data_IF_143564414213
#
_entry.id   IF_143564414213
#
_cell.length_a   1.000
_cell.length_b   1.000
_cell.length_c   1.000
_cell.angle_alpha   90.00
_cell.angle_beta   90.00
_cell.angle_gamma   90.00
#
_symmetry.space_group_name_H-M   'P 1'
#
loop_
_entity.id
_entity.type
_entity.pdbx_description
1 polymer ?
#
# COMPACT_ATOMS: atom_id res chain seq x y z
N UNK A 1 15.22 -0.15 -55.57
CA UNK A 1 15.86 0.33 -54.42
C UNK A 1 14.36 0.88 -53.57
N UNK A 2 13.02 0.82 -54.30
CA UNK A 2 11.76 1.00 -53.47
C UNK A 2 11.35 -0.47 -53.44
N UNK A 3 11.40 -1.12 -53.91
CA UNK A 3 10.75 -3.07 -53.88
C UNK A 3 11.71 -3.89 -52.58
N UNK A 4 12.85 -3.29 -52.60
CA UNK A 4 13.95 -4.05 -51.72
C UNK A 4 13.58 -3.64 -50.16
N UNK A 5 13.25 -2.01 -50.24
CA UNK A 5 12.79 -1.37 -49.14
C UNK A 5 11.20 -2.07 -48.79
N UNK A 6 10.38 -2.30 -49.42
CA UNK A 6 9.16 -2.96 -48.94
C UNK A 6 9.91 -4.65 -48.82
N UNK A 7 10.83 -5.10 -49.56
CA UNK A 7 10.61 -6.25 -48.89
C UNK A 7 11.34 -6.97 -47.45
N UNK A 8 12.40 -5.66 -47.38
CA UNK A 8 13.08 -5.58 -45.67
C UNK A 8 11.69 -5.31 -44.43
N UNK A 9 10.41 -4.49 -45.10
CA UNK A 9 9.85 -3.52 -43.93
C UNK A 9 8.65 -4.88 -44.04
N UNK A 10 8.48 -5.50 -45.01
CA UNK A 10 7.35 -7.06 -45.12
C UNK A 10 8.12 -8.09 -43.67
N UNK A 11 9.20 -8.16 -44.43
CA UNK A 11 10.21 -9.16 -43.23
C UNK A 11 10.17 -8.50 -41.64
N UNK A 12 10.32 -7.31 -41.54
CA UNK A 12 9.97 -6.73 -40.37
C UNK A 12 9.02 -7.30 -39.42
N UNK A 13 7.72 -7.05 -40.40
CA UNK A 13 6.44 -6.98 -39.74
C UNK A 13 6.03 -8.47 -39.63
N UNK A 14 6.14 -9.87 -40.36
CA UNK A 14 6.26 -11.22 -40.45
C UNK A 14 7.44 -11.28 -39.06
N UNK A 15 8.42 -10.86 -38.74
CA UNK A 15 8.76 -11.22 -37.77
C UNK A 15 8.57 -11.01 -36.26
N UNK A 16 7.92 -9.53 -36.30
CA UNK A 16 7.57 -8.99 -35.44
C UNK A 16 5.41 -9.75 -34.83
N UNK A 17 5.13 -10.43 -36.07
CA UNK A 17 3.98 -11.10 -36.15
C UNK A 17 4.52 -12.57 -35.96
N UNK A 18 5.48 -13.29 -35.78
CA UNK A 18 5.79 -14.22 -35.08
C UNK A 18 5.51 -14.46 -33.71
N UNK A 19 5.88 -13.34 -33.38
CA UNK A 19 6.18 -13.30 -31.63
C UNK A 19 7.46 -14.01 -31.27
N UNK A 20 7.76 -14.51 -29.17
CA UNK A 20 8.39 -15.36 -29.23
C UNK A 20 8.01 -16.57 -29.01
N UNK A 21 8.76 -17.73 -29.21
CA UNK A 21 8.40 -18.72 -28.65
C UNK A 21 8.28 -19.62 -27.40
N UNK A 22 8.06 -17.94 -26.38
CA UNK A 22 7.95 -18.57 -25.12
C UNK A 22 6.39 -18.46 -24.43
N UNK A 23 6.22 -18.82 -23.29
CA UNK A 23 4.55 -18.82 -23.29
C UNK A 23 5.15 -17.30 -22.57
N UNK A 24 3.60 -16.76 -23.19
CA UNK A 24 3.21 -15.49 -22.86
C UNK A 24 3.21 -14.91 -21.71
N UNK A 25 4.06 -13.68 -21.36
CA UNK A 25 3.79 -12.56 -20.40
C UNK A 25 2.69 -12.42 -19.86
N UNK A 26 1.87 -11.84 -18.99
CA UNK A 26 0.68 -11.05 -18.92
C UNK A 26 1.34 -9.71 -18.60
N UNK A 27 0.59 -8.84 -19.58
CA UNK A 27 0.96 -7.51 -18.90
C UNK A 27 0.29 -7.06 -17.77
N UNK A 28 0.95 -5.52 -17.68
CA UNK A 28 0.66 -4.86 -16.29
C UNK A 28 -0.88 -4.24 -16.44
N UNK A 29 -1.23 -4.28 -17.99
CA UNK A 29 -2.47 -4.03 -18.30
C UNK A 29 -3.45 -4.87 -18.05
N UNK A 30 -3.05 -5.83 -17.96
CA UNK A 30 -3.94 -7.07 -17.98
C UNK A 30 -3.71 -7.88 -16.30
N UNK A 31 -3.40 -7.36 -16.08
CA UNK A 31 -2.97 -7.55 -14.06
C UNK A 31 -4.17 -6.43 -13.78
N UNK A 32 -4.02 -5.56 -14.03
CA UNK A 32 -4.97 -4.41 -13.72
C UNK A 32 -6.21 -4.79 -14.20
N UNK A 33 -6.81 -5.20 -15.43
CA UNK A 33 -8.14 -5.58 -15.58
C UNK A 33 -8.00 -6.84 -14.91
N UNK A 34 -7.65 -7.58 -14.43
CA UNK A 34 -7.84 -8.60 -13.39
C UNK A 34 -8.23 -8.45 -12.35
N UNK A 35 -7.74 -7.27 -11.80
CA UNK A 35 -7.95 -6.85 -10.70
C UNK A 35 -9.52 -6.34 -10.35
N UNK A 36 -9.95 -5.85 -11.53
CA UNK A 36 -11.14 -4.69 -11.63
C UNK A 36 -12.29 -5.64 -12.16
N UNK A 37 -12.14 -6.36 -13.30
CA UNK A 37 -12.74 -7.30 -14.08
C UNK A 37 -12.92 -8.79 -13.80
N UNK A 38 -11.90 -9.34 -13.34
CA UNK A 38 -12.38 -10.86 -13.05
C UNK A 38 -13.14 -10.88 -11.51
N UNK A 39 -13.31 -11.98 -11.69
CA UNK A 39 -14.62 -12.55 -10.54
C UNK A 39 -14.06 -13.06 -9.24
N UNK A 40 -14.12 -13.12 -8.46
CA UNK A 40 -14.09 -13.81 -7.33
C UNK A 40 -15.65 -14.49 -6.76
N UNK A 41 -14.89 -15.76 -5.91
CA UNK A 41 -15.98 -16.25 -4.73
C UNK A 41 -16.41 -15.40 -4.00
N UNK A 42 -17.70 -14.71 -3.38
CA UNK A 42 -17.91 -14.02 -2.55
C UNK A 42 -19.15 -14.68 -1.40
N UNK A 43 -18.87 -14.41 -0.22
CA UNK A 43 -19.81 -15.27 0.47
C UNK A 43 -21.28 -14.44 0.01
N UNK A 44 -22.81 -15.03 -0.04
CA UNK A 44 -23.99 -14.48 0.04
C UNK A 44 -24.40 -14.41 1.67
N UNK A 45 -23.95 -14.98 2.68
CA UNK A 45 -24.59 -14.99 3.51
C UNK A 45 -23.29 -14.71 4.94
N UNK A 46 -23.88 -15.07 5.97
CA UNK A 46 -22.84 -14.80 7.46
C UNK A 46 -22.64 -16.25 7.60
N UNK A 47 -21.13 -16.61 7.27
CA UNK A 47 -20.69 -17.98 8.14
C UNK A 47 -19.95 -18.01 9.46
N UNK A 48 -20.10 -18.36 10.05
CA UNK A 48 -19.14 -18.69 11.68
C UNK A 48 -18.06 -19.51 11.38
N UNK A 49 -16.90 -19.20 11.42
CA UNK A 49 -15.67 -20.22 12.46
C UNK A 49 -16.40 -21.36 12.48
N UNK A 50 -16.33 -22.76 11.72
CA UNK A 50 -16.27 -23.76 12.00
C UNK A 50 -17.41 -24.81 11.28
N UNK A 51 -18.70 -23.63 10.62
CA UNK A 51 -19.09 -24.22 9.83
C UNK A 51 -19.51 -24.91 8.52
N UNK A 52 -19.76 -25.46 8.03
CA UNK A 52 -19.48 -26.42 6.81
C UNK A 52 -19.73 -25.38 5.77
N UNK A 53 -18.93 -25.29 4.75
CA UNK A 53 -19.46 -24.18 3.57
C UNK A 53 -20.21 -24.78 2.36
N UNK A 54 -21.16 -24.49 2.00
CA UNK A 54 -22.15 -25.01 0.95
C UNK A 54 -22.20 -23.96 -0.59
N UNK A 55 -22.62 -25.21 -1.02
CA UNK A 55 -22.61 -24.04 -2.32
C UNK A 55 -23.76 -23.23 -2.67
N UNK A 56 -24.79 -23.29 -1.96
CA UNK A 56 -25.75 -22.05 -1.73
C UNK A 56 -25.21 -20.93 -0.93
N UNK A 57 -23.69 -20.94 -0.36
CA UNK A 57 -23.54 -19.42 0.75
C UNK A 57 -22.22 -18.91 -0.09
N UNK A 58 -22.26 -19.27 -1.23
CA UNK A 58 -21.30 -18.86 -2.61
C UNK A 58 -21.98 -18.06 -3.45
N UNK A 59 -21.92 -17.02 -4.09
CA UNK A 59 -21.78 -16.82 -5.19
C UNK A 59 -20.22 -16.44 -5.98
N UNK A 60 -20.63 -15.63 -7.43
CA UNK A 60 -19.51 -15.11 -7.71
C UNK A 60 -19.69 -13.68 -8.40
N UNK A 61 -19.04 -12.88 -7.70
CA UNK A 61 -19.19 -11.67 -8.02
C UNK A 61 -17.73 -10.70 -8.55
N UNK A 62 -17.53 -9.53 -9.07
CA UNK A 62 -16.34 -8.67 -8.89
C UNK A 62 -16.15 -7.62 -8.07
N UNK A 63 -14.88 -7.40 -7.52
CA UNK A 63 -13.82 -7.22 -8.72
C UNK A 63 -12.93 -9.05 -7.92
N UNK A 64 -11.74 -9.43 -9.16
CA UNK A 64 -11.13 -10.38 -9.01
C UNK A 64 -9.96 -10.39 -7.78
N UNK A 65 -10.49 -9.78 -6.46
CA UNK A 65 -9.69 -9.30 -5.38
C UNK A 65 -9.77 -10.65 -4.15
N UNK A 66 -10.83 -11.53 -4.49
CA UNK A 66 -10.42 -12.85 -3.60
C UNK A 66 -10.19 -14.58 -4.70
N UNK A 67 -10.56 -15.11 -4.21
CA UNK A 67 -10.63 -16.67 -4.72
C UNK A 67 -11.14 -17.20 -6.17
N UNK A 68 -10.46 -17.29 -7.36
CA UNK A 68 -10.92 -17.42 -8.40
C UNK A 68 -12.28 -18.52 -8.14
N UNK A 69 -13.41 -18.01 -9.61
CA UNK A 69 -14.08 -18.96 -9.45
C UNK A 69 -14.32 -20.33 -10.08
N UNK A 70 -13.03 -20.78 -10.42
CA UNK A 70 -12.47 -22.30 -10.79
C UNK A 70 -12.84 -23.04 -9.10
N UNK A 71 -11.97 -22.31 -8.59
CA UNK A 71 -11.66 -22.73 -7.09
C UNK A 71 -12.99 -23.48 -6.20
N UNK A 72 -14.36 -23.01 -6.74
CA UNK A 72 -15.35 -23.24 -6.21
C UNK A 72 -15.42 -24.56 -5.55
N UNK A 73 -14.99 -25.98 -6.56
CA UNK A 73 -14.85 -27.23 -5.83
C UNK A 73 -14.19 -27.56 -4.78
N UNK A 74 -13.30 -26.72 -4.73
CA UNK A 74 -11.62 -26.51 -3.65
C UNK A 74 -12.39 -26.65 -2.02
N UNK A 75 -13.20 -25.54 -2.24
CA UNK A 75 -13.85 -24.65 -1.13
C UNK A 75 -15.08 -25.06 -0.11
N UNK A 76 -16.00 -25.73 -1.40
CA UNK A 76 -17.51 -26.38 -0.98
C UNK A 76 -17.03 -27.53 -0.15
N UNK A 77 -17.47 -27.84 1.04
CA UNK A 77 -17.37 -28.90 2.08
C UNK A 77 -16.40 -28.86 2.63
N UNK A 78 -15.86 -27.55 2.93
CA UNK A 78 -14.45 -27.14 4.26
C UNK A 78 -15.64 -26.75 5.55
N UNK A 79 -14.96 -26.83 6.00
CA UNK A 79 -15.00 -25.85 7.60
C UNK A 79 -14.54 -24.42 7.33
N UNK A 80 -15.64 -23.49 7.81
CA UNK A 80 -14.91 -22.24 7.86
C UNK A 80 -14.06 -22.07 8.67
N UNK A 81 -12.65 -21.72 8.79
CA UNK A 81 -11.17 -21.01 9.24
C UNK A 81 -11.65 -19.98 10.32
N UNK A 82 -12.38 -19.20 10.13
CA UNK A 82 -12.87 -17.93 10.53
C UNK A 82 -13.97 -17.41 10.36
N UNK A 83 -14.53 -16.30 10.72
CA UNK A 83 -15.55 -16.03 10.10
C UNK A 83 -16.15 -15.35 9.02
N UNK A 84 -16.77 -15.13 8.08
CA UNK A 84 -17.07 -14.68 6.73
C UNK A 84 -18.50 -13.98 6.84
N UNK A 85 -18.21 -12.47 6.63
CA UNK A 85 -19.65 -11.51 6.63
C UNK A 85 -20.18 -11.97 5.00
N UNK A 86 -21.39 -12.08 4.79
CA UNK A 86 -22.10 -11.63 3.64
C UNK A 86 -21.41 -10.44 2.75
N UNK A 87 -20.74 -10.83 1.92
CA UNK A 87 -20.11 -10.09 1.07
C UNK A 87 -18.61 -9.93 1.00
N UNK A 88 -18.49 -10.89 1.73
CA UNK A 88 -16.82 -10.98 2.20
C UNK A 88 -16.06 -11.89 1.05
N UNK A 89 -15.39 -11.59 0.35
CA UNK A 89 -14.57 -12.48 -0.36
C UNK A 89 -14.09 -13.86 0.45
N UNK A 90 -14.28 -14.86 -0.40
CA UNK A 90 -13.26 -16.08 -0.24
C UNK A 90 -11.76 -16.20 -0.49
N UNK A 91 -10.40 -16.16 -0.20
CA UNK A 91 -9.45 -16.36 0.08
C UNK A 91 -8.52 -17.88 0.07
N UNK A 92 -7.44 -17.80 -0.70
CA UNK A 92 -6.34 -19.00 -0.50
C UNK A 92 -6.38 -19.41 0.97
N UNK A 93 -6.09 -18.54 1.70
CA UNK A 93 -6.20 -19.07 2.96
C UNK A 93 -7.27 -19.59 3.49
N UNK A 94 -9.07 -19.81 3.10
CA UNK A 94 -9.79 -20.53 3.59
C UNK A 94 -10.09 -21.88 2.76
N UNK A 95 -8.69 -22.19 1.62
CA UNK A 95 -8.37 -23.45 1.72
C UNK A 95 -8.02 -24.18 1.91
N UNK A 96 -7.33 -23.62 2.96
CA UNK A 96 -5.96 -24.54 4.12
C UNK A 96 -6.65 -24.72 5.09
N UNK A 97 -6.48 -25.85 6.54
CA UNK A 97 -6.54 -26.09 7.14
C UNK A 97 -5.80 -25.90 8.33
N UNK A 98 -4.75 -25.69 7.81
CA UNK A 98 -3.85 -24.79 8.83
C UNK A 98 -4.51 -23.80 9.64
N UNK A 99 -3.70 -23.40 10.67
CA UNK A 99 -3.98 -22.37 11.48
C UNK A 99 -2.54 -21.36 10.82
N UNK A 100 -2.90 -20.15 10.77
CA UNK A 100 -1.80 -19.09 10.56
C UNK A 100 -1.01 -19.41 11.83
N UNK A 101 0.35 -20.29 12.18
CA UNK A 101 0.94 -20.27 13.59
C UNK A 101 1.53 -19.17 12.94
N UNK A 102 1.48 -17.87 14.07
CA UNK A 102 2.87 -17.05 14.44
C UNK A 102 4.13 -17.77 14.26
N UNK A 103 5.27 -16.91 13.56
CA UNK A 103 6.31 -17.23 13.44
C UNK A 103 7.17 -16.09 14.13
N UNK A 104 7.94 -16.65 15.06
CA UNK A 104 9.31 -15.85 15.40
C UNK A 104 10.41 -15.98 14.67
N UNK A 105 10.32 -14.43 13.84
CA UNK A 105 11.68 -13.98 12.70
C UNK A 105 12.18 -13.86 14.03
N UNK A 106 13.69 -13.89 13.20
CA UNK A 106 14.89 -13.29 13.92
C UNK A 106 15.71 -12.87 12.62
N UNK A 107 16.08 -11.86 12.37
CA UNK A 107 16.42 -11.30 11.65
C UNK A 107 17.92 -10.35 11.97
N UNK A 108 19.08 -10.11 10.95
CA UNK A 108 20.46 -9.44 11.39
C UNK A 108 20.44 -7.97 11.77
N UNK A 109 19.26 -7.59 10.90
CA UNK A 109 18.91 -6.35 10.85
C UNK A 109 17.42 -5.84 11.69
N UNK A 110 17.23 -4.98 11.72
CA UNK A 110 15.54 -4.37 12.05
C UNK A 110 14.32 -4.56 11.55
N UNK A 111 13.64 -5.35 11.90
CA UNK A 111 12.40 -6.16 10.96
C UNK A 111 11.25 -5.66 11.34
N UNK A 112 10.38 -4.51 10.18
CA UNK A 112 8.98 -3.54 10.42
C UNK A 112 8.16 -4.28 8.95
N UNK A 113 7.18 -3.85 9.68
CA UNK A 113 5.71 -3.84 8.69
C UNK A 113 5.28 -2.71 8.12
N UNK A 114 4.47 -2.43 7.05
CA UNK A 114 4.00 -1.39 7.31
C UNK A 114 2.19 -1.98 7.79
N UNK A 115 1.67 -0.62 8.63
CA UNK A 115 0.68 -0.79 9.16
C UNK A 115 -0.92 0.66 9.03
N UNK A 116 -2.23 0.32 9.29
CA UNK A 116 -2.49 1.41 9.35
C UNK A 116 -3.45 1.20 11.07
N UNK A 117 -3.76 2.40 11.57
CA UNK A 117 -4.57 2.26 12.85
C UNK A 117 -5.64 0.56 13.15
N UNK A 118 -6.48 0.53 12.20
CA UNK A 118 -7.60 -0.41 12.19
C UNK A 118 -6.66 -2.08 11.78
N UNK A 119 -5.31 -2.14 11.82
CA UNK A 119 -5.02 -3.60 11.27
C UNK A 119 -3.58 -3.41 12.46
N UNK A 120 -3.14 -2.77 12.91
CA UNK A 120 -1.88 -2.34 14.01
C UNK A 120 -1.70 -3.78 15.29
N UNK A 121 -3.08 -3.85 15.79
CA UNK A 121 -3.26 -5.06 16.84
C UNK A 121 -3.02 -6.38 15.92
N UNK A 122 -3.52 -6.60 15.20
CA UNK A 122 -3.64 -7.89 14.44
C UNK A 122 -1.88 -7.97 13.78
N UNK A 123 -1.99 -7.17 13.64
CA UNK A 123 -0.88 -7.65 12.86
C UNK A 123 0.60 -7.52 13.95
N UNK A 124 0.96 -6.47 14.55
CA UNK A 124 1.52 -6.61 15.79
C UNK A 124 1.35 -7.84 16.27
N UNK A 125 0.90 -7.99 16.85
CA UNK A 125 -0.26 -9.50 17.67
C UNK A 125 0.47 -10.96 17.09
N UNK A 126 0.46 -10.99 15.65
CA UNK A 126 0.74 -12.00 14.58
C UNK A 126 2.22 -12.24 14.65
N UNK A 127 3.04 -11.76 14.62
CA UNK A 127 4.87 -11.81 14.39
C UNK A 127 5.61 -10.91 15.64
N UNK A 128 6.76 -11.27 15.97
CA UNK A 128 7.72 -10.52 16.53
C UNK A 128 8.72 -9.86 15.70
N UNK A 129 8.14 -8.47 15.59
CA UNK A 129 8.41 -7.06 14.92
C UNK A 129 9.13 -6.29 15.73
N UNK A 130 10.36 -5.55 15.10
CA UNK A 130 11.20 -4.86 15.87
C UNK A 130 11.05 -3.31 15.92
N UNK A 131 9.85 -3.30 14.76
CA UNK A 131 8.90 -2.10 14.61
C UNK A 131 8.13 -2.01 13.65
N UNK A 132 6.91 -1.18 13.66
CA UNK A 132 6.22 -0.73 12.93
C UNK A 132 6.33 0.33 11.63
N UNK A 133 5.97 0.39 10.82
CA UNK A 133 5.79 2.03 10.21
C UNK A 133 4.05 2.44 9.71
N UNK A 134 4.01 3.16 10.28
CA UNK A 134 2.60 3.77 10.12
C UNK A 134 2.07 4.58 8.99
N UNK A 135 0.95 4.14 7.93
CA UNK A 135 1.25 4.54 6.45
C UNK A 135 -0.21 5.58 7.03
N UNK A 136 0.07 7.16 7.55
CA UNK A 136 -1.21 7.76 7.72
C UNK A 136 -1.56 8.48 6.41
N UNK A 137 -3.30 8.44 6.31
CA UNK A 137 -3.57 9.11 6.06
C UNK A 137 -4.29 10.65 6.00
N UNK A 138 -4.22 11.28 5.73
CA UNK A 138 -4.66 13.11 6.17
C UNK A 138 -5.93 13.01 6.82
N UNK A 139 -6.57 11.96 6.65
CA UNK A 139 -7.84 11.53 7.84
C UNK A 139 -7.58 11.01 9.22
N UNK A 140 -6.90 10.17 9.33
CA UNK A 140 -5.82 10.17 10.29
C UNK A 140 -5.50 10.99 11.52
N UNK A 141 -4.90 11.97 10.82
CA UNK A 141 -4.37 12.86 11.55
C UNK A 141 -5.36 13.21 12.25
N UNK A 142 -6.83 13.75 12.23
CA UNK A 142 -8.08 14.36 12.94
C UNK A 142 -8.48 13.14 14.32
N UNK A 143 -7.73 11.86 14.42
CA UNK A 143 -8.11 10.22 14.94
C UNK A 143 -7.35 10.63 16.23
N UNK A 144 -7.27 10.43 17.39
CA UNK A 144 -6.53 9.81 18.51
C UNK A 144 -5.83 8.61 18.29
N UNK A 145 -4.54 8.85 18.45
CA UNK A 145 -3.87 7.19 18.54
C UNK A 145 -4.14 6.56 19.43
N UNK A 146 -4.39 6.97 21.25
CA UNK A 146 -4.69 6.24 21.99
C UNK A 146 -5.95 5.88 21.54
N UNK A 147 -7.22 5.50 20.81
CA UNK A 147 -8.35 5.00 20.78
C UNK A 147 -7.85 3.62 19.61
N UNK A 148 -6.86 3.94 19.33
CA UNK A 148 -6.10 2.47 18.62
C UNK A 148 -4.63 1.64 19.05
N UNK A 149 -4.30 2.46 19.72
CA UNK A 149 -2.73 2.07 20.17
C UNK A 149 -2.81 1.71 21.77
N UNK A 150 -2.06 0.15 22.14
CA UNK A 150 -1.54 0.12 23.40
C UNK A 150 -0.23 0.87 23.57
N UNK A 151 0.43 0.43 24.83
CA UNK A 151 1.54 0.79 25.10
C UNK A 151 2.69 -0.87 24.47
N UNK A 152 3.24 -0.25 23.92
CA UNK A 152 4.09 -1.43 23.10
C UNK A 152 5.86 -1.33 23.15
N UNK A 153 6.44 -1.47 23.40
CA UNK A 153 7.87 -2.04 23.44
C UNK A 153 9.01 -2.16 22.49
N UNK A 154 7.79 -1.84 20.93
CA UNK A 154 8.68 -2.17 19.77
C UNK A 154 8.70 -0.36 19.29
N UNK A 155 10.04 -0.21 18.46
CA UNK A 155 10.34 0.83 17.52
C UNK A 155 8.95 1.32 16.83
N UNK A 156 8.82 2.10 15.75
CA UNK A 156 7.99 2.38 14.61
C UNK A 156 8.31 3.78 14.04
N UNK A 157 8.04 4.11 12.90
CA UNK A 157 8.18 5.18 11.83
C UNK A 157 6.87 5.73 11.49
N UNK A 158 6.60 7.01 10.88
CA UNK A 158 5.59 7.25 10.04
C UNK A 158 6.05 7.66 8.74
N UNK A 159 5.36 7.40 7.77
CA UNK A 159 4.86 7.53 6.40
C UNK A 159 4.16 8.55 6.48
N UNK A 160 3.87 9.66 6.14
CA UNK A 160 3.35 10.95 6.22
C UNK A 160 2.36 10.63 4.88
N UNK A 161 1.04 11.23 4.91
CA UNK A 161 0.47 10.89 3.82
C UNK A 161 0.83 12.26 2.27
N UNK A 162 0.43 11.90 1.36
CA UNK A 162 0.92 12.31 0.33
C UNK A 162 0.05 13.56 -0.61
N UNK A 163 -1.40 12.39 0.07
CA UNK A 163 -2.55 13.68 -0.16
C UNK A 163 -3.51 14.22 0.90
N UNK A 164 -3.45 15.20 1.26
CA UNK A 164 -4.37 16.23 2.00
C UNK A 164 -5.57 16.64 1.58
N UNK A 165 -6.48 17.54 2.08
CA UNK A 165 -7.66 17.57 2.11
C UNK A 165 -7.66 18.60 1.04
N UNK A 166 -9.20 18.84 -0.05
CA UNK A 166 -8.93 19.76 -0.92
C UNK A 166 -7.93 18.89 -1.79
N UNK A 167 -7.73 17.64 -2.10
CA UNK A 167 -6.92 17.53 -3.43
C UNK A 167 -4.95 17.88 -3.10
N UNK A 168 -4.65 18.59 -2.16
CA UNK A 168 -3.83 18.99 -2.20
C UNK A 168 -2.70 17.97 -1.66
N UNK A 169 -1.77 18.03 -2.81
CA UNK A 169 -0.80 16.75 -2.99
C UNK A 169 0.86 17.92 -2.14
N UNK A 170 1.12 17.37 -0.89
CA UNK A 170 2.49 17.87 -0.47
C UNK A 170 3.75 17.77 -1.26
N UNK A 171 3.57 19.32 -1.70
CA UNK A 171 5.47 19.76 -2.34
C UNK A 171 5.91 21.14 -1.37
N UNK A 172 6.47 20.53 -0.77
CA UNK A 172 7.82 21.26 -0.40
C UNK A 172 8.71 21.65 -1.09
N UNK A 173 9.20 21.28 -2.36
CA UNK A 173 9.89 22.07 -3.58
C UNK A 173 8.87 23.18 -4.46
N UNK A 174 7.86 23.02 -3.96
CA UNK A 174 6.39 24.23 -5.17
C UNK A 174 6.62 25.34 -4.91
N UNK A 175 7.17 25.78 -6.07
CA UNK A 175 7.66 27.84 -6.41
C UNK A 175 6.23 28.56 -6.48
N UNK A 176 4.95 27.84 -6.13
CA UNK A 176 4.33 28.43 -5.65
C UNK A 176 4.36 29.04 -3.81
N UNK A 177 4.41 30.08 -3.67
CA UNK A 177 4.55 30.36 -2.04
C UNK A 177 3.38 30.05 -1.48
N UNK A 178 2.34 29.99 -2.08
CA UNK A 178 0.42 29.81 -1.18
C UNK A 178 0.72 28.47 -1.19
N UNK A 179 0.83 27.78 -2.34
CA UNK A 179 0.69 26.26 -2.16
C UNK A 179 2.06 25.39 -1.52
N UNK A 180 2.70 25.85 -1.19
CA UNK A 180 4.13 25.19 -0.26
C UNK A 180 3.63 25.69 0.86
N UNK A 181 3.53 26.95 1.39
CA UNK A 181 2.60 27.35 2.90
C UNK A 181 1.60 26.26 3.51
N UNK A 182 1.02 25.67 2.49
CA UNK A 182 -0.11 24.74 3.00
C UNK A 182 0.47 23.61 3.31
N UNK A 183 1.75 23.16 1.91
CA UNK A 183 2.55 21.92 2.37
C UNK A 183 3.04 21.91 3.51
N UNK A 184 4.03 23.05 4.21
CA UNK A 184 4.79 22.98 5.19
C UNK A 184 3.83 22.89 6.30
N UNK A 185 2.48 23.78 6.23
CA UNK A 185 1.20 23.61 7.50
C UNK A 185 0.88 21.99 7.62
N UNK A 186 1.07 21.13 6.70
CA UNK A 186 0.25 20.52 6.49
C UNK A 186 1.52 18.82 6.74
N UNK A 187 2.76 19.32 6.42
CA UNK A 187 3.72 18.75 6.94
C UNK A 187 3.90 18.94 8.87
N UNK A 188 3.59 19.99 9.07
CA UNK A 188 3.56 20.50 10.37
C UNK A 188 2.09 19.83 11.36
N UNK A 189 1.17 19.23 10.90
CA UNK A 189 0.17 18.90 11.42
C UNK A 189 0.68 17.12 11.46
N UNK A 190 1.55 16.65 10.35
CA UNK A 190 2.18 15.37 10.51
C UNK A 190 2.87 15.39 11.90
N UNK A 191 3.71 15.93 11.88
CA UNK A 191 5.20 15.74 12.78
C UNK A 191 3.85 16.00 14.66
N UNK A 192 2.81 16.58 14.66
CA UNK A 192 2.24 16.81 15.75
C UNK A 192 1.36 16.00 15.94
N UNK A 193 0.92 15.17 15.20
CA UNK A 193 0.42 13.63 15.52
C UNK A 193 1.52 12.90 15.29
N UNK A 194 2.43 12.60 15.06
CA UNK A 194 3.50 11.78 15.21
C UNK A 194 4.08 12.05 17.33
N UNK A 195 3.86 13.06 17.22
CA UNK A 195 4.45 13.24 18.90
C UNK A 195 3.14 12.46 19.69
N UNK A 196 1.94 12.69 19.34
CA UNK A 196 0.75 11.64 19.79
C UNK A 196 1.04 10.08 19.65
N UNK A 197 1.55 9.64 18.73
CA UNK A 197 1.94 8.07 18.20
C UNK A 197 3.35 7.71 19.33
N UNK A 198 3.69 8.81 19.82
CA UNK A 198 4.83 8.18 20.57
C UNK A 198 4.64 8.02 21.74
N UNK A 199 3.26 8.90 22.23
CA UNK A 199 3.17 9.04 23.84
C UNK A 199 2.17 7.27 24.46
N UNK A 200 2.36 6.53 22.81
CA UNK A 200 1.74 5.25 22.96
C UNK A 200 2.71 3.86 22.92
N UNK A 201 4.31 4.25 22.81
CA UNK A 201 5.37 3.69 22.27
C UNK A 201 6.35 3.67 23.61
N UNK A 202 7.28 2.71 24.07
CA UNK A 202 8.51 3.06 25.07
C UNK A 202 9.93 3.57 24.37
N UNK A 203 10.01 3.45 22.83
CA UNK A 203 10.79 3.91 22.38
C UNK A 203 11.44 5.28 22.82
N UNK A 204 13.21 5.43 22.46
CA UNK A 204 13.66 6.47 23.13
C UNK A 204 13.97 7.47 22.86
N UNK A 205 14.01 7.00 21.15
CA UNK A 205 14.99 7.92 20.15
C UNK A 205 13.99 8.28 19.49
N UNK A 206 14.16 9.29 18.85
CA UNK A 206 12.64 10.16 17.68
C UNK A 206 12.27 9.56 16.64
N UNK A 207 11.29 9.39 16.10
CA UNK A 207 10.60 7.71 15.07
C UNK A 207 11.48 9.02 13.79
N UNK A 208 11.54 7.87 12.67
CA UNK A 208 11.76 8.20 11.37
C UNK A 208 10.45 9.01 10.84
N UNK A 209 10.20 9.90 10.35
CA UNK A 209 9.42 10.61 9.73
C UNK A 209 9.98 10.35 8.11
N UNK A 210 8.82 9.76 7.51
CA UNK A 210 9.38 9.75 5.94
C UNK A 210 8.01 10.42 5.51
N UNK A 211 8.70 11.48 4.27
CA UNK A 211 8.13 12.55 3.50
C UNK A 211 8.31 12.39 2.22
N UNK A 212 7.46 12.29 1.17
CA UNK A 212 7.78 12.71 -0.13
C UNK A 212 7.33 13.89 -0.31
N UNK A 213 8.79 14.81 -0.18
CA UNK A 213 8.72 16.40 -0.53
C UNK A 213 8.36 16.59 -1.68
N UNK A 214 8.00 15.79 -2.67
CA UNK A 214 7.23 17.00 -3.93
C UNK A 214 8.37 17.54 -4.63
N UNK A 215 8.29 18.35 -5.64
CA UNK A 215 9.02 18.67 -6.63
C UNK A 215 8.99 18.17 -7.93
N UNK A 216 7.31 18.05 -8.08
CA UNK A 216 6.79 17.69 -9.76
C UNK A 216 7.29 17.99 -10.81
N UNK A 217 7.71 17.51 -11.75
CA UNK A 217 7.92 17.89 -13.34
C UNK A 217 7.20 17.50 -13.92
N UNK A 218 6.80 18.00 -15.15
CA UNK A 218 6.14 17.15 -16.98
C UNK A 218 7.49 17.02 -17.60
N UNK A 219 8.72 17.65 -17.16
CA UNK A 219 9.77 16.52 -17.73
C UNK A 219 10.10 15.49 -17.44
N UNK A 220 10.27 14.53 -18.23
CA UNK A 220 11.32 13.12 -17.90
C UNK A 220 12.49 13.35 -17.42
N UNK A 221 13.15 14.55 -17.26
CA UNK A 221 14.55 15.08 -16.98
C UNK A 221 14.81 16.75 -16.58
N UNK A 222 14.84 17.06 -15.04
CA UNK A 222 15.13 18.34 -15.23
C UNK A 222 16.45 18.79 -15.15
N UNK A 223 16.72 20.08 -15.73
CA UNK A 223 17.93 20.68 -15.51
C UNK A 223 18.39 20.83 -13.92
N UNK A 224 19.65 20.72 -13.96
CA UNK A 224 20.72 20.67 -12.87
C UNK A 224 20.28 22.33 -12.40
N UNK A 225 20.36 23.05 -13.27
CA UNK A 225 19.64 24.84 -12.01
C UNK A 225 18.48 24.46 -11.55
N UNK A 226 17.45 24.22 -12.38
CA UNK A 226 16.13 23.63 -11.77
C UNK A 226 16.09 22.86 -10.52
N UNK A 227 16.84 21.73 -10.60
CA UNK A 227 17.35 20.74 -9.67
C UNK A 227 17.78 21.51 -8.46
N UNK A 228 18.50 22.25 -8.40
CA UNK A 228 19.59 23.06 -7.61
C UNK A 228 18.37 24.31 -6.99
N UNK A 229 17.84 24.71 -7.85
CA UNK A 229 16.65 25.85 -7.40
C UNK A 229 15.64 24.97 -6.33
N UNK A 230 15.01 23.39 -6.80
CA UNK A 230 14.10 22.64 -5.84
C UNK A 230 14.96 23.13 -4.68
N UNK A 231 15.98 22.54 -4.33
CA UNK A 231 16.58 22.27 -3.30
C UNK A 231 16.62 23.27 -2.47
N UNK A 232 16.86 24.70 -3.00
CA UNK A 232 17.24 25.90 -2.10
C UNK A 232 15.90 25.81 -1.48
N UNK A 233 14.41 25.77 -2.37
CA UNK A 233 13.35 26.10 -2.01
C UNK A 233 12.78 25.32 -0.74
N UNK A 234 13.44 23.42 -0.84
CA UNK A 234 13.29 22.34 -0.14
C UNK A 234 14.17 23.28 1.16
N UNK A 235 15.27 23.44 1.48
CA UNK A 235 15.86 24.00 2.08
C UNK A 235 14.89 24.76 3.04
N UNK A 236 14.54 26.02 2.53
CA UNK A 236 13.81 27.17 3.23
C UNK A 236 12.51 26.56 3.56
N UNK A 237 11.75 25.67 3.00
CA UNK A 237 10.48 25.49 3.73
C UNK A 237 11.08 24.27 5.10
N UNK A 238 12.05 23.62 5.06
CA UNK A 238 12.55 22.44 6.20
C UNK A 238 12.75 23.98 7.39
N UNK A 239 13.74 24.73 7.02
CA UNK A 239 13.49 25.98 8.14
C UNK A 239 12.70 26.29 9.00
N UNK A 240 11.36 26.16 8.13
CA UNK A 240 10.11 26.64 8.86
C UNK A 240 9.54 25.65 9.86
N UNK A 241 10.14 24.17 9.66
CA UNK A 241 9.28 23.45 10.41
C UNK A 241 10.38 22.99 11.71
N UNK A 242 10.20 22.66 12.75
CA UNK A 242 10.50 22.16 13.66
C UNK A 242 10.74 20.86 13.68
N UNK A 243 11.69 19.77 13.81
CA UNK A 243 12.32 18.48 13.02
C UNK A 243 12.59 18.03 14.67
N UNK A 244 12.78 18.26 15.62
CA UNK A 244 13.35 17.98 17.28
C UNK A 244 12.87 16.73 17.58
N UNK A 245 11.40 16.21 17.45
CA UNK A 245 10.73 15.44 17.84
C UNK A 245 11.13 13.69 16.58
N UNK A 246 11.57 14.10 15.70
CA UNK A 246 11.23 13.02 14.21
C UNK A 246 12.59 13.03 13.33
#
# INVERSE_FOLDING_TARGET
PSEFKKMVKHIREIEESMGVNNPREISQGELLNREVLAKSLVSNKDIKKGDQISRDMIVVKSPGNGLHPNKINEIIGKKANRNISKGDFFFDSDLKSEQIVKRDYCFDRPFGVPVRYHDFDVISNGINLDFVEFHLSYQDLNERPSNYLNNRSIGFSVHAPELFENDHILDLCSEDQEYRNISINNLKKVIDHVKLISENFDQTEPPILIVNAGGWSTENFISIKDKSRKYDILKSSFSKIDLTDV
#
